data_IF_660265785416
#
_entry.id   IF_660265785416
#
_cell.length_a   1.000
_cell.length_b   1.000
_cell.length_c   1.000
_cell.angle_alpha   90.00
_cell.angle_beta   90.00
_cell.angle_gamma   90.00
#
_symmetry.space_group_name_H-M   'P 1'
#
loop_
_entity.id
_entity.type
_entity.pdbx_description
1 polymer ?
#
# COMPACT_ATOMS: atom_id res chain seq x y z
N UNK A 1 -29.44 -57.91 -1.43
CA UNK A 1 -30.77 -57.53 -1.25
C UNK A 1 -31.00 -56.14 -1.63
N UNK A 2 -31.30 -56.03 -2.82
CA UNK A 2 -31.34 -55.15 -3.75
C UNK A 2 -32.32 -54.41 -3.47
N UNK A 3 -33.25 -53.45 -3.29
CA UNK A 3 -34.46 -52.92 -3.23
C UNK A 3 -34.00 -51.54 -4.42
N UNK A 4 -34.69 -52.09 -5.33
CA UNK A 4 -35.86 -51.26 -6.39
C UNK A 4 -36.54 -50.11 -5.35
N UNK A 5 -36.44 -48.76 -5.69
CA UNK A 5 -37.70 -47.94 -5.61
C UNK A 5 -37.52 -47.17 -7.37
N UNK A 6 -38.44 -47.65 -8.07
CA UNK A 6 -38.63 -46.64 -9.41
C UNK A 6 -39.57 -45.18 -8.98
N UNK A 7 -38.61 -44.48 -9.99
CA UNK A 7 -39.55 -42.82 -9.98
C UNK A 7 -39.22 -42.76 -11.43
N UNK A 8 -40.75 -42.70 -11.79
CA UNK A 8 -41.47 -42.69 -13.27
C UNK A 8 -41.94 -40.88 -13.00
N UNK A 9 -41.64 -40.25 -14.21
CA UNK A 9 -42.23 -39.34 -14.95
C UNK A 9 -43.24 -37.80 -14.53
N UNK A 10 -42.71 -36.59 -14.44
CA UNK A 10 -43.41 -35.91 -14.73
C UNK A 10 -44.60 -35.19 -14.01
N UNK A 11 -44.36 -34.01 -13.28
CA UNK A 11 -44.75 -32.96 -13.06
C UNK A 11 -44.14 -32.07 -12.40
N UNK A 12 -43.95 -30.72 -12.90
CA UNK A 12 -43.65 -29.86 -12.53
C UNK A 12 -43.89 -29.16 -11.05
N UNK A 13 -43.03 -28.75 -10.20
CA UNK A 13 -43.17 -28.69 -8.79
C UNK A 13 -42.42 -27.78 -8.45
N UNK A 14 -42.45 -25.88 -9.01
CA UNK A 14 -41.51 -25.30 -8.59
C UNK A 14 -41.83 -24.96 -7.20
N UNK A 15 -40.79 -24.97 -6.60
CA UNK A 15 -40.82 -24.41 -4.64
C UNK A 15 -41.74 -23.27 -4.39
N UNK A 16 -42.34 -23.38 -3.67
CA UNK A 16 -43.18 -21.78 -3.23
C UNK A 16 -42.19 -20.96 -2.82
N UNK A 17 -42.10 -19.92 -3.23
CA UNK A 17 -40.96 -18.44 -2.72
C UNK A 17 -42.22 -18.42 -1.52
N UNK A 18 -42.16 -17.41 -0.29
CA UNK A 18 -43.02 -16.72 0.77
C UNK A 18 -43.50 -15.51 0.31
N UNK A 19 -44.58 -15.01 -0.07
CA UNK A 19 -45.05 -13.94 -1.34
C UNK A 19 -45.29 -13.21 0.09
N UNK A 20 -44.56 -12.30 0.28
CA UNK A 20 -45.16 -11.08 0.96
C UNK A 20 -45.88 -10.02 0.74
N UNK A 21 -46.55 -10.01 -0.35
CA UNK A 21 -47.07 -8.57 -1.04
C UNK A 21 -48.53 -8.78 -1.06
N UNK A 22 -49.14 -7.74 -0.42
CA UNK A 22 -50.77 -7.72 -0.40
C UNK A 22 -51.42 -7.33 -1.38
N UNK A 23 -52.56 -8.24 -1.65
CA UNK A 23 -53.28 -8.88 -2.86
C UNK A 23 -54.19 -7.36 -3.72
N UNK A 24 -53.88 -6.04 -2.66
CA UNK A 24 -54.90 -5.30 -2.83
C UNK A 24 -54.14 -3.80 -3.20
N UNK A 25 -54.30 -3.25 -4.25
CA UNK A 25 -54.24 -1.88 -4.53
C UNK A 25 -54.99 -0.91 -3.36
N UNK A 26 -54.06 -0.07 -2.64
CA UNK A 26 -55.34 0.73 -2.00
C UNK A 26 -55.55 2.03 -3.10
N UNK A 27 -56.46 2.79 -3.08
CA UNK A 27 -56.73 3.78 -3.65
C UNK A 27 -56.26 5.24 -3.27
N UNK A 28 -55.06 5.44 -4.26
CA UNK A 28 -54.84 6.98 -3.58
C UNK A 28 -55.62 7.96 -4.47
N UNK A 29 -56.43 8.09 -3.72
CA UNK A 29 -57.09 9.89 -3.37
C UNK A 29 -57.72 10.01 -2.61
N UNK A 30 -57.64 11.38 -2.22
CA UNK A 30 -58.22 11.75 -1.37
C UNK A 30 -57.47 12.41 0.28
N UNK A 31 -56.80 13.14 0.71
CA UNK A 31 -57.25 13.89 1.82
C UNK A 31 -55.82 14.12 2.49
N UNK A 32 -54.63 14.08 2.16
CA UNK A 32 -53.62 14.80 3.20
C UNK A 32 -53.70 16.13 2.32
N UNK A 33 -53.60 16.73 3.74
CA UNK A 33 -53.20 18.42 3.63
C UNK A 33 -51.87 18.61 3.55
N UNK A 34 -51.27 18.90 2.82
CA UNK A 34 -50.14 20.08 2.44
C UNK A 34 -49.49 20.40 3.93
N UNK A 35 -48.16 21.02 4.49
CA UNK A 35 -47.49 21.73 5.52
C UNK A 35 -47.63 23.36 5.01
N UNK A 36 -48.31 24.15 5.44
CA UNK A 36 -48.17 25.40 5.08
C UNK A 36 -47.13 26.26 5.57
N UNK A 37 -45.90 26.48 4.58
CA UNK A 37 -45.34 27.38 5.46
C UNK A 37 -44.98 28.03 3.99
N UNK A 38 -45.14 29.54 4.34
CA UNK A 38 -44.83 30.33 2.95
C UNK A 38 -43.28 30.42 2.41
N UNK A 39 -43.41 30.24 1.03
CA UNK A 39 -42.22 30.51 0.18
C UNK A 39 -41.64 31.87 0.83
N UNK A 40 -40.35 31.92 0.81
CA UNK A 40 -39.29 33.30 0.95
C UNK A 40 -39.71 34.10 -0.40
N UNK A 41 -40.15 35.15 -0.29
CA UNK A 41 -40.47 35.83 -1.72
C UNK A 41 -38.71 36.79 -1.55
N UNK A 42 -38.45 36.41 -2.27
CA UNK A 42 -37.40 37.43 -3.05
C UNK A 42 -38.02 38.46 -3.28
N UNK A 43 -38.27 39.47 -3.07
CA UNK A 43 -38.87 41.04 -3.37
C UNK A 43 -37.98 42.07 -2.39
N UNK A 44 -37.26 42.89 -3.26
CA UNK A 44 -37.14 44.51 -3.67
C UNK A 44 -36.13 44.85 -3.08
N UNK A 45 -34.97 44.47 -3.37
CA UNK A 45 -33.78 45.59 -3.04
C UNK A 45 -34.40 47.04 -4.00
N UNK A 46 -34.53 48.33 -3.38
CA UNK A 46 -35.03 49.27 -3.53
C UNK A 46 -34.21 50.08 -4.70
N UNK A 47 -34.28 50.43 -5.83
CA UNK A 47 -33.75 51.31 -6.61
C UNK A 47 -33.64 52.92 -6.47
N UNK A 48 -32.69 53.30 -5.76
CA UNK A 48 -33.02 54.86 -5.53
C UNK A 48 -31.44 55.59 -5.89
N UNK A 49 -31.77 56.54 -7.34
CA UNK A 49 -30.84 57.64 -6.94
C UNK A 49 -29.56 57.09 -7.66
N UNK A 50 -29.16 57.75 -9.06
CA UNK A 50 -27.75 58.26 -9.06
C UNK A 50 -27.52 58.98 -8.84
N UNK A 51 -25.18 59.16 -8.55
CA UNK A 51 -24.72 59.87 -8.98
C UNK A 51 -23.30 59.71 -8.91
N UNK A 52 -22.60 59.50 -10.07
CA UNK A 52 -21.34 60.20 -10.14
C UNK A 52 -19.97 59.03 -9.13
N UNK A 53 -18.73 58.88 -10.39
CA UNK A 53 -17.52 58.83 -10.60
C UNK A 53 -16.70 57.73 -9.71
N UNK A 54 -15.99 57.20 -10.07
CA UNK A 54 -14.50 56.85 -9.54
C UNK A 54 -14.59 55.37 -9.65
N UNK A 55 -13.47 54.47 -10.55
CA UNK A 55 -12.72 53.18 -10.39
C UNK A 55 -11.69 53.17 -9.64
N UNK A 56 -11.73 52.39 -8.74
CA UNK A 56 -10.44 51.75 -7.53
C UNK A 56 -11.02 50.87 -6.85
N UNK A 57 -11.44 49.91 -6.71
CA UNK A 57 -11.75 48.72 -5.92
C UNK A 57 -12.17 47.09 -6.12
N UNK A 58 -11.98 46.61 -6.77
CA UNK A 58 -11.82 45.31 -7.26
C UNK A 58 -10.90 44.39 -6.90
N UNK A 59 -9.68 45.20 -7.08
CA UNK A 59 -8.28 44.18 -6.83
C UNK A 59 -8.03 43.82 -5.00
N UNK A 60 -8.44 44.61 -4.15
CA UNK A 60 -8.54 44.64 -3.20
C UNK A 60 -8.71 43.05 -2.07
N UNK A 61 -10.14 42.97 -2.78
CA UNK A 61 -11.38 42.18 -1.73
C UNK A 61 -10.52 40.84 -2.29
N UNK A 62 -10.35 40.36 -3.51
CA UNK A 62 -9.39 39.13 -3.77
C UNK A 62 -8.54 38.89 -2.66
N UNK A 63 -7.16 39.94 -2.60
CA UNK A 63 -6.30 39.66 -1.88
C UNK A 63 -6.04 39.05 -0.26
N UNK A 64 -7.55 40.24 -0.03
CA UNK A 64 -7.76 40.02 1.58
C UNK A 64 -8.55 39.00 1.77
N UNK A 65 -9.42 38.31 1.22
CA UNK A 65 -9.88 36.84 1.27
C UNK A 65 -8.83 35.80 1.12
N UNK A 66 -7.90 36.03 -0.11
CA UNK A 66 -6.95 34.89 0.59
C UNK A 66 -5.57 35.11 1.58
N UNK A 67 -5.74 36.54 1.97
CA UNK A 67 -4.68 36.82 3.34
C UNK A 67 -5.09 36.05 4.36
N UNK A 68 -7.16 36.62 4.31
CA UNK A 68 -8.21 35.66 5.58
C UNK A 68 -7.95 34.62 5.18
N UNK A 69 -8.30 33.76 4.14
CA UNK A 69 -8.06 32.07 4.38
C UNK A 69 -6.72 31.62 4.62
N UNK A 70 -5.64 32.59 4.06
CA UNK A 70 -4.78 32.22 5.26
C UNK A 70 -4.28 32.29 6.50
N UNK A 71 -4.96 33.61 7.08
CA UNK A 71 -4.98 33.35 8.53
C UNK A 71 -5.82 32.77 8.96
N UNK A 72 -7.05 32.67 8.54
CA UNK A 72 -7.54 31.03 9.33
C UNK A 72 -7.09 29.88 9.24
N UNK A 73 -6.86 29.47 8.24
CA UNK A 73 -5.60 28.24 7.82
C UNK A 73 -4.46 28.49 9.09
N UNK A 74 -3.90 29.50 8.95
CA UNK A 74 -2.38 29.56 9.94
C UNK A 74 -3.25 29.47 11.44
N UNK A 75 -4.44 30.36 11.95
CA UNK A 75 -5.11 29.91 13.32
C UNK A 75 -5.31 29.05 13.32
N UNK A 76 -6.06 28.03 12.89
CA UNK A 76 -6.84 26.85 12.37
C UNK A 76 -5.73 25.99 12.72
N UNK A 77 -4.21 26.24 12.22
CA UNK A 77 -2.78 24.94 12.30
C UNK A 77 -2.66 25.35 13.94
N UNK A 78 -2.68 26.75 14.04
CA UNK A 78 -2.08 27.15 15.60
C UNK A 78 -3.52 26.00 16.84
N UNK A 79 -4.54 26.40 16.52
CA UNK A 79 -5.71 25.39 17.02
C UNK A 79 -5.80 24.11 16.86
N UNK A 80 -5.33 23.16 16.19
CA UNK A 80 -4.87 21.96 16.49
C UNK A 80 -4.00 21.49 17.95
N UNK A 81 -5.22 21.19 19.08
CA UNK A 81 -4.63 20.66 20.07
C UNK A 81 -4.26 21.10 20.90
N UNK A 82 -5.31 23.09 20.77
CA UNK A 82 -5.07 23.61 22.17
C UNK A 82 -6.82 23.78 22.22
N UNK A 83 -6.99 24.13 23.58
CA UNK A 83 -8.33 24.83 23.99
C UNK A 83 -8.60 25.74 22.82
N UNK A 84 -9.36 26.16 22.21
CA UNK A 84 -9.23 27.29 21.43
C UNK A 84 -9.38 29.04 22.17
N UNK A 85 -9.69 28.60 23.74
CA UNK A 85 -10.53 29.34 24.74
C UNK A 85 -11.79 29.43 24.87
N UNK A 86 -12.44 29.24 23.78
CA UNK A 86 -13.91 29.20 23.90
C UNK A 86 -14.48 28.31 24.94
N UNK A 87 -13.69 27.07 25.02
CA UNK A 87 -14.31 26.14 25.75
C UNK A 87 -14.57 26.26 26.88
N UNK A 88 -13.00 27.03 27.33
CA UNK A 88 -12.99 27.74 28.44
C UNK A 88 -13.67 29.08 29.18
N UNK A 89 -14.23 29.51 27.96
CA UNK A 89 -15.09 30.48 28.38
C UNK A 89 -16.64 30.24 28.52
N UNK A 90 -17.16 29.22 28.10
CA UNK A 90 -18.56 28.47 28.85
C UNK A 90 -18.86 28.86 30.38
N UNK A 91 -20.27 29.13 30.09
CA UNK A 91 -20.82 29.21 31.81
C UNK A 91 -20.65 27.55 32.21
N UNK A 92 -20.26 27.34 32.97
CA UNK A 92 -20.31 26.05 34.09
C UNK A 92 -21.34 25.00 33.85
N UNK A 93 -22.57 26.07 33.62
CA UNK A 93 -23.83 24.66 32.93
C UNK A 93 -23.75 23.98 31.48
N UNK A 94 -22.98 24.59 30.66
CA UNK A 94 -22.92 24.70 29.38
C UNK A 94 -21.64 23.60 29.26
N UNK A 95 -20.30 23.96 30.37
CA UNK A 95 -19.73 22.87 30.00
C UNK A 95 -20.10 21.60 30.98
N UNK A 96 -20.85 20.99 31.78
CA UNK A 96 -21.86 20.42 32.29
C UNK A 96 -22.66 19.42 31.29
N UNK A 97 -23.12 19.89 30.14
CA UNK A 97 -23.65 19.65 28.67
C UNK A 97 -22.29 19.17 27.96
N UNK A 98 -21.21 19.39 27.86
CA UNK A 98 -20.06 18.92 27.44
C UNK A 98 -19.83 17.85 27.91
N UNK A 99 -19.28 17.93 29.33
CA UNK A 99 -18.94 16.65 30.00
C UNK A 99 -20.32 15.63 29.97
N UNK A 100 -21.36 15.60 29.79
CA UNK A 100 -22.38 14.77 29.82
C UNK A 100 -22.37 14.49 28.03
N UNK A 101 -21.92 15.33 27.24
CA UNK A 101 -21.50 14.70 25.55
C UNK A 101 -20.44 14.04 25.40
N UNK A 102 -19.36 13.52 26.73
CA UNK A 102 -18.48 13.08 26.42
C UNK A 102 -18.86 11.77 26.99
N UNK A 103 -19.33 11.79 27.81
CA UNK A 103 -20.05 10.15 28.79
C UNK A 103 -20.63 9.63 27.49
N UNK A 104 -21.10 10.51 26.93
CA UNK A 104 -22.24 9.69 25.53
C UNK A 104 -21.01 9.33 24.82
N UNK A 105 -20.36 10.13 24.21
CA UNK A 105 -18.98 9.52 23.60
C UNK A 105 -18.31 8.46 24.08
N UNK A 106 -17.87 8.00 25.39
CA UNK A 106 -17.47 6.53 25.86
C UNK A 106 -18.43 5.65 25.57
N UNK A 107 -20.01 5.69 25.52
CA UNK A 107 -20.64 4.33 25.61
C UNK A 107 -20.26 4.13 23.51
N UNK A 108 -20.24 5.23 23.00
CA UNK A 108 -20.34 5.35 21.59
C UNK A 108 -18.99 4.23 21.17
N UNK A 109 -17.76 4.83 21.70
CA UNK A 109 -16.29 4.16 21.60
C UNK A 109 -16.70 2.66 22.04
N UNK A 110 -17.22 2.06 23.49
CA UNK A 110 -17.43 0.91 23.80
C UNK A 110 -18.62 -0.21 22.57
N UNK A 111 -19.26 0.83 22.03
CA UNK A 111 -19.64 0.16 20.65
C UNK A 111 -19.57 0.19 19.41
N UNK A 112 -17.86 0.75 19.62
CA UNK A 112 -17.32 1.06 18.25
C UNK A 112 -16.22 -0.87 18.19
N UNK A 113 -15.89 -0.66 19.61
CA UNK A 113 -15.07 -1.65 20.51
C UNK A 113 -15.31 -2.92 19.97
N UNK A 114 -16.78 -3.28 20.40
CA UNK A 114 -17.61 -4.45 20.01
C UNK A 114 -17.71 -4.59 18.57
N UNK A 115 -18.09 -3.74 17.77
CA UNK A 115 -18.11 -3.79 16.54
C UNK A 115 -16.96 -4.56 15.81
N UNK A 116 -15.68 -3.66 16.35
CA UNK A 116 -14.00 -4.42 15.44
C UNK A 116 -13.76 -5.42 15.92
N UNK A 117 -14.17 -5.58 17.05
CA UNK A 117 -13.98 -7.06 17.90
C UNK A 117 -14.82 -8.20 16.95
N UNK A 118 -16.43 -8.01 16.51
CA UNK A 118 -17.05 -8.97 15.72
C UNK A 118 -16.62 -9.07 14.36
N UNK A 119 -16.25 -7.82 13.88
CA UNK A 119 -15.62 -7.54 12.39
C UNK A 119 -14.03 -9.06 12.33
N UNK A 120 -13.31 -8.72 13.59
CA UNK A 120 -11.74 -9.68 13.24
C UNK A 120 -12.32 -11.19 13.70
N UNK A 121 -13.39 -11.46 14.52
CA UNK A 121 -13.63 -12.48 14.43
C UNK A 121 -14.51 -13.44 13.28
N UNK A 122 -15.15 -12.53 12.62
CA UNK A 122 -15.76 -12.73 10.79
C UNK A 122 -14.81 -12.77 9.99
N UNK A 123 -13.50 -12.31 9.99
CA UNK A 123 -12.44 -12.48 9.34
C UNK A 123 -11.66 -13.59 9.78
N UNK A 124 -11.56 -14.16 11.09
CA UNK A 124 -11.91 -15.28 11.26
C UNK A 124 -11.85 -16.45 11.08
N UNK A 125 -13.63 -16.56 11.03
CA UNK A 125 -13.96 -17.79 10.39
C UNK A 125 -13.99 -17.55 9.10
N UNK A 126 -13.94 -16.74 8.12
CA UNK A 126 -14.03 -16.39 6.66
C UNK A 126 -12.41 -17.25 6.29
N UNK A 127 -11.10 -16.82 7.39
CA UNK A 127 -9.84 -17.15 6.71
C UNK A 127 -9.96 -18.79 6.92
N UNK A 128 -10.79 -19.28 8.14
CA UNK A 128 -11.09 -20.79 8.33
C UNK A 128 -11.78 -21.59 6.82
N UNK A 129 -12.91 -20.90 6.27
CA UNK A 129 -13.20 -21.85 5.26
C UNK A 129 -12.32 -20.76 4.11
N UNK A 130 -11.32 -20.35 3.77
CA UNK A 130 -10.39 -20.16 2.49
C UNK A 130 -9.21 -20.89 2.56
N UNK A 131 -9.05 -21.54 4.20
CA UNK A 131 -7.57 -22.13 4.53
C UNK A 131 -7.33 -23.58 3.17
N UNK A 132 -8.26 -24.36 2.74
CA UNK A 132 -8.51 -25.66 2.04
C UNK A 132 -8.06 -24.71 0.52
N UNK A 133 -8.63 -24.11 0.07
CA UNK A 133 -8.18 -23.40 -1.17
C UNK A 133 -6.71 -22.66 -1.43
N UNK A 134 -6.22 -22.13 0.04
CA UNK A 134 -4.90 -21.89 0.05
C UNK A 134 -4.08 -23.01 0.15
N UNK A 135 -4.65 -24.30 1.32
CA UNK A 135 -3.60 -25.40 0.62
C UNK A 135 -4.10 -26.40 -0.75
N UNK A 136 -5.28 -26.12 -1.18
CA UNK A 136 -5.11 -26.38 -2.67
C UNK A 136 -4.26 -25.82 -3.73
N UNK A 137 -4.13 -24.57 -3.98
CA UNK A 137 -3.07 -23.35 -4.57
C UNK A 137 -1.73 -23.91 -4.00
N UNK A 138 -1.62 -23.91 -2.73
CA UNK A 138 -0.06 -24.47 -2.44
C UNK A 138 0.35 -25.77 -2.94
N UNK A 139 -0.39 -26.61 -2.71
CA UNK A 139 -0.44 -28.03 -3.32
C UNK A 139 -0.33 -28.00 -4.94
N UNK A 140 -1.03 -27.16 -5.73
CA UNK A 140 -0.67 -27.12 -6.92
C UNK A 140 0.87 -26.12 -7.12
N UNK A 141 1.12 -25.12 -6.58
CA UNK A 141 2.45 -24.44 -6.90
C UNK A 141 3.65 -25.35 -6.49
N UNK A 142 3.77 -26.37 -5.85
CA UNK A 142 4.97 -27.01 -5.19
C UNK A 142 4.20 -27.93 -5.94
N UNK A 143 3.98 -28.61 -6.82
CA UNK A 143 3.67 -29.74 -7.67
C UNK A 143 3.36 -31.16 -6.56
N UNK A 144 2.83 -30.67 -5.66
CA UNK A 144 2.53 -31.96 -4.63
C UNK A 144 0.85 -32.49 -5.20
N UNK A 145 -0.08 -31.74 -5.49
CA UNK A 145 -0.80 -31.82 -6.30
C UNK A 145 -1.57 -31.83 -7.65
N UNK A 146 -1.39 -32.32 -8.50
CA UNK A 146 -1.69 -31.82 -10.62
C UNK A 146 -2.92 -31.34 -10.20
N UNK A 147 -3.10 -30.25 -10.76
CA UNK A 147 -4.25 -29.71 -11.16
C UNK A 147 -5.16 -30.68 -12.16
N UNK A 148 -6.95 -30.28 -11.37
CA UNK A 148 -7.86 -31.14 -12.60
C UNK A 148 -8.07 -30.42 -13.94
N UNK A 149 -8.96 -31.60 -14.50
CA UNK A 149 -9.29 -30.70 -15.49
C UNK A 149 -10.40 -29.44 -15.24
N UNK A 150 -11.43 -29.40 -14.49
CA UNK A 150 -12.47 -28.60 -13.89
C UNK A 150 -11.88 -27.37 -13.29
N UNK A 151 -10.47 -27.58 -12.78
CA UNK A 151 -10.36 -26.38 -12.57
C UNK A 151 -9.13 -25.53 -13.48
N UNK A 152 -8.85 -26.23 -14.47
CA UNK A 152 -8.03 -25.63 -15.46
C UNK A 152 -9.47 -25.23 -15.96
N UNK A 153 -10.28 -25.77 -16.83
CA UNK A 153 -11.50 -25.49 -17.43
C UNK A 153 -12.01 -24.16 -16.61
N UNK A 154 -12.38 -24.38 -15.30
CA UNK A 154 -12.81 -23.19 -14.44
C UNK A 154 -11.81 -21.96 -15.09
N UNK A 155 -10.05 -21.85 -14.26
CA UNK A 155 -9.57 -20.84 -14.83
C UNK A 155 -9.63 -20.45 -16.47
N UNK A 156 -9.47 -21.32 -17.21
CA UNK A 156 -9.78 -20.99 -19.10
C UNK A 156 -10.97 -19.94 -18.91
N UNK A 157 -11.70 -19.92 -18.79
CA UNK A 157 -12.93 -19.34 -18.02
C UNK A 157 -13.49 -18.16 -17.73
N UNK A 158 -12.01 -17.95 -16.59
CA UNK A 158 -11.74 -16.59 -16.11
C UNK A 158 -10.97 -16.37 -16.71
N UNK A 159 -9.61 -16.54 -17.86
CA UNK A 159 -9.16 -15.99 -18.54
C UNK A 159 -10.16 -15.45 -19.62
N UNK A 160 -11.05 -16.09 -20.11
CA UNK A 160 -11.31 -15.67 -21.66
C UNK A 160 -12.54 -14.67 -20.98
N UNK A 161 -12.85 -14.06 -19.63
CA UNK A 161 -13.71 -13.27 -19.52
C UNK A 161 -12.77 -11.82 -19.18
N UNK A 162 -11.67 -12.15 -18.47
CA UNK A 162 -11.02 -11.04 -18.39
C UNK A 162 -10.02 -10.72 -19.65
N UNK A 163 -9.85 -11.68 -20.50
CA UNK A 163 -8.58 -11.18 -21.85
C UNK A 163 -9.60 -11.54 -23.14
N UNK A 164 -10.13 -10.81 -23.98
CA UNK A 164 -10.81 -11.37 -25.54
C UNK A 164 -9.58 -11.81 -25.93
N UNK A 165 -8.43 -11.85 -25.83
CA UNK A 165 -7.53 -12.21 -27.10
C UNK A 165 -6.73 -13.62 -26.24
N UNK A 166 -7.58 -14.29 -25.17
CA UNK A 166 -6.73 -14.92 -24.62
C UNK A 166 -7.00 -15.92 -25.49
N UNK A 167 -5.92 -17.29 -25.90
CA UNK A 167 -5.79 -17.78 -26.41
C UNK A 167 -5.69 -19.40 -25.69
N UNK A 168 -7.20 -20.20 -25.66
CA UNK A 168 -6.98 -20.80 -24.65
C UNK A 168 -5.74 -22.61 -24.91
N UNK A 169 -5.69 -22.99 -23.89
CA UNK A 169 -4.25 -24.04 -23.64
C UNK A 169 -4.76 -25.22 -24.25
N UNK A 170 -3.57 -25.87 -25.55
CA UNK A 170 -3.67 -27.11 -25.85
C UNK A 170 -4.18 -28.01 -24.99
N UNK A 171 -5.07 -29.04 -25.27
CA UNK A 171 -6.06 -30.45 -24.18
C UNK A 171 -5.41 -31.16 -24.58
N UNK A 172 -4.23 -31.67 -25.06
CA UNK A 172 -3.23 -32.50 -25.18
C UNK A 172 -2.35 -32.51 -23.97
N UNK A 173 -1.92 -31.34 -23.61
CA UNK A 173 -0.93 -31.32 -22.78
C UNK A 173 -0.87 -31.24 -21.21
N UNK A 174 -0.23 -31.80 -20.19
CA UNK A 174 -0.30 -32.58 -18.82
C UNK A 174 0.31 -31.34 -18.21
N UNK A 175 -0.30 -30.73 -17.15
CA UNK A 175 0.13 -30.12 -16.34
C UNK A 175 1.90 -30.14 -15.59
N UNK A 176 2.64 -29.69 -15.50
CA UNK A 176 3.97 -29.78 -15.64
C UNK A 176 4.25 -30.28 -13.58
N UNK A 177 4.75 -31.57 -13.35
CA UNK A 177 4.80 -32.09 -12.46
C UNK A 177 5.64 -31.86 -11.16
N UNK A 178 6.11 -30.63 -11.07
CA UNK A 178 7.23 -30.09 -10.42
C UNK A 178 6.67 -28.70 -9.90
N UNK A 179 5.59 -28.40 -10.27
CA UNK A 179 4.38 -27.03 -9.72
C UNK A 179 4.96 -25.91 -10.52
N UNK A 180 4.98 -24.53 -10.05
CA UNK A 180 5.34 -23.36 -10.56
C UNK A 180 6.69 -22.84 -9.80
N UNK A 181 7.77 -23.14 -10.90
CA UNK A 181 9.20 -22.16 -9.82
C UNK A 181 9.12 -20.43 -9.60
N UNK A 182 9.84 -20.07 -8.66
CA UNK A 182 9.94 -18.80 -8.35
C UNK A 182 8.67 -18.10 -7.81
N UNK A 183 7.41 -19.18 -7.76
CA UNK A 183 5.98 -18.19 -7.64
C UNK A 183 5.78 -17.59 -6.39
N UNK A 184 6.32 -17.43 -5.44
CA UNK A 184 5.95 -16.15 -4.72
C UNK A 184 7.19 -15.26 -4.43
N UNK A 185 8.66 -15.56 -5.09
CA UNK A 185 9.46 -14.85 -5.32
C UNK A 185 8.61 -13.53 -6.65
N UNK A 186 8.34 -14.10 -7.39
CA UNK A 186 7.56 -13.59 -8.49
C UNK A 186 6.00 -12.71 -8.43
N UNK A 187 5.60 -13.80 -7.68
CA UNK A 187 4.60 -12.64 -6.87
C UNK A 187 4.87 -11.25 -5.86
N UNK A 188 5.73 -11.17 -4.80
CA UNK A 188 6.17 -10.60 -4.36
C UNK A 188 6.99 -9.23 -5.13
N UNK A 189 7.40 -9.54 -6.16
CA UNK A 189 8.81 -8.67 -7.00
C UNK A 189 7.29 -7.95 -7.98
N UNK A 190 6.09 -8.49 -8.60
CA UNK A 190 5.04 -7.89 -8.73
C UNK A 190 4.33 -6.74 -8.02
N UNK A 191 4.63 -6.94 -6.52
CA UNK A 191 4.19 -5.99 -5.76
C UNK A 191 5.05 -4.59 -5.45
N UNK A 192 4.66 -3.36 -5.49
CA UNK A 192 5.33 -2.47 -5.41
C UNK A 192 6.68 -2.56 -4.04
N UNK A 193 5.65 -1.70 -3.47
CA UNK A 193 6.88 -1.80 -1.78
C UNK A 193 7.88 -2.90 -1.92
N UNK A 194 7.33 -4.23 -1.73
CA UNK A 194 7.81 -5.27 -1.65
C UNK A 194 9.04 -5.46 -2.64
N UNK A 195 8.56 -4.96 -4.14
CA UNK A 195 10.20 -5.20 -4.86
C UNK A 195 11.15 -4.12 -4.60
N UNK A 196 10.83 -3.10 -3.82
CA UNK A 196 11.98 -1.93 -3.81
C UNK A 196 13.07 -2.33 -2.32
N UNK A 197 11.74 -3.48 -1.76
CA UNK A 197 12.51 -3.96 -0.17
C UNK A 197 13.56 -5.22 -0.84
N UNK A 198 13.27 -5.90 -2.29
CA UNK A 198 13.86 -7.28 -2.14
C UNK A 198 14.94 -6.80 -3.45
N UNK A 199 16.32 -6.85 -3.00
CA UNK A 199 17.89 -7.18 -3.69
C UNK A 199 17.79 -8.51 -4.42
N UNK A 200 18.77 -8.25 -5.21
CA UNK A 200 18.87 -9.00 -5.98
C UNK A 200 19.92 -10.65 -4.85
N UNK A 201 20.47 -10.52 -4.03
CA UNK A 201 20.63 -11.24 -3.17
C UNK A 201 20.14 -11.71 -2.77
N UNK A 202 18.88 -10.85 -2.17
CA UNK A 202 17.48 -11.83 -1.17
C UNK A 202 16.64 -13.01 -2.39
N UNK A 203 16.31 -12.19 -3.66
CA UNK A 203 16.31 -12.90 -4.55
C UNK A 203 16.86 -14.54 -4.46
N UNK A 204 17.82 -14.99 -4.38
CA UNK A 204 18.55 -16.08 -4.36
C UNK A 204 17.68 -16.80 -3.58
N UNK A 205 17.25 -16.19 -2.10
CA UNK A 205 16.87 -16.83 -0.90
C UNK A 205 15.21 -17.20 -0.83
N UNK A 206 14.69 -16.11 -1.53
CA UNK A 206 13.44 -16.16 -1.66
C UNK A 206 12.83 -17.24 -2.87
N UNK A 207 13.68 -17.55 -4.23
CA UNK A 207 13.52 -18.92 -4.81
C UNK A 207 13.03 -19.52 -3.57
N UNK A 208 13.78 -20.38 -2.78
CA UNK A 208 13.25 -20.97 -1.70
C UNK A 208 11.82 -21.32 -0.97
N UNK A 209 11.36 -20.10 -1.01
CA UNK A 209 10.43 -19.72 -0.49
C UNK A 209 8.81 -20.00 -1.13
N UNK A 210 7.85 -21.31 -0.65
CA UNK A 210 7.19 -22.48 -1.06
C UNK A 210 5.67 -22.05 -0.61
N UNK A 211 5.76 -21.40 0.15
CA UNK A 211 3.84 -20.82 0.82
C UNK A 211 4.50 -19.25 1.95
N UNK A 212 3.30 -18.85 1.84
CA UNK A 212 2.84 -17.65 2.40
C UNK A 212 1.60 -17.41 3.52
N UNK A 213 1.11 -17.69 4.53
CA UNK A 213 0.08 -18.10 4.99
C UNK A 213 -0.35 -16.86 6.69
N UNK A 214 -1.39 -16.93 6.04
CA UNK A 214 -2.23 -15.43 7.26
C UNK A 214 -2.41 -16.71 8.31
N UNK A 215 -2.25 -16.06 9.39
CA UNK A 215 -3.12 -16.54 11.03
C UNK A 215 -3.56 -15.79 12.10
N UNK A 216 -4.69 -15.47 12.46
CA UNK A 216 -4.98 -14.58 13.16
C UNK A 216 -4.62 -15.09 14.60
N UNK A 217 -4.41 -14.26 15.66
CA UNK A 217 -3.99 -14.41 16.84
C UNK A 217 -5.06 -14.81 17.50
N UNK A 218 -5.25 -16.19 18.29
CA UNK A 218 -6.43 -16.68 19.19
C UNK A 218 -6.12 -16.54 20.52
N UNK A 219 -7.39 -16.34 21.36
CA UNK A 219 -6.83 -16.11 22.93
C UNK A 219 -6.53 -17.57 23.73
N UNK A 220 -6.04 -18.47 23.19
CA UNK A 220 -5.72 -19.77 23.41
C UNK A 220 -3.99 -19.81 23.29
N UNK A 221 -3.93 -19.04 22.20
CA UNK A 221 -2.65 -19.58 22.02
C UNK A 221 -1.32 -18.49 22.24
N UNK A 222 -2.03 -16.86 23.11
CA UNK A 222 -1.83 -16.00 23.26
C UNK A 222 -1.17 -16.46 24.77
N UNK A 223 -1.01 -17.18 24.92
CA UNK A 223 -0.20 -17.37 26.85
C UNK A 223 1.06 -17.55 26.72
N UNK A 224 1.88 -17.10 25.90
CA UNK A 224 3.24 -16.99 25.82
C UNK A 224 4.38 -15.47 25.81
N UNK A 225 4.46 -15.01 26.66
CA UNK A 225 5.11 -13.89 27.52
C UNK A 225 4.48 -12.38 26.74
N UNK A 226 5.14 -12.35 24.73
CA UNK A 226 5.29 -11.36 23.79
C UNK A 226 4.00 -10.94 22.94
N UNK A 227 2.57 -12.08 23.28
CA UNK A 227 1.57 -11.81 22.92
C UNK A 227 0.17 -11.70 23.79
N UNK A 228 0.60 -11.59 25.11
CA UNK A 228 -0.14 -12.21 25.64
C UNK A 228 -1.75 -11.54 25.92
N UNK A 229 -2.99 -12.22 25.88
CA UNK A 229 -4.29 -11.67 25.26
C UNK A 229 -4.05 -10.54 24.29
N UNK A 230 -3.12 -10.34 23.75
CA UNK A 230 -3.43 -9.45 22.51
C UNK A 230 -4.12 -9.49 20.70
N UNK A 231 -5.16 -8.87 20.47
CA UNK A 231 -5.65 -9.35 19.16
C UNK A 231 -4.43 -8.51 18.30
N UNK A 232 -4.17 -9.92 16.88
CA UNK A 232 -3.67 -9.16 16.09
C UNK A 232 -3.42 -10.68 15.13
N UNK A 233 -2.46 -10.69 14.03
CA UNK A 233 -2.52 -11.36 12.86
C UNK A 233 -0.45 -11.95 12.83
N UNK A 234 -0.45 -13.29 12.45
CA UNK A 234 1.03 -13.65 11.99
C UNK A 234 0.66 -13.86 10.64
N UNK A 235 2.21 -13.78 9.90
CA UNK A 235 2.19 -14.14 8.67
C UNK A 235 3.08 -14.94 8.61
N UNK A 236 3.07 -16.14 8.27
CA UNK A 236 4.19 -16.98 8.16
C UNK A 236 4.84 -17.61 6.87
N UNK A 237 6.35 -17.19 6.45
CA UNK A 237 6.65 -17.18 5.34
C UNK A 237 7.72 -18.82 5.58
N UNK A 238 7.44 -19.82 5.01
CA UNK A 238 7.82 -21.37 4.58
C UNK A 238 8.58 -21.32 3.57
N UNK A 239 9.92 -21.81 4.24
CA UNK A 239 11.10 -22.06 3.27
C UNK A 239 11.44 -23.28 3.24
N UNK A 240 11.67 -23.70 2.26
CA UNK A 240 12.46 -25.32 1.47
C UNK A 240 13.97 -25.29 2.47
N UNK A 241 14.44 -25.94 2.50
CA UNK A 241 15.94 -26.35 2.48
C UNK A 241 16.78 -25.45 1.76
N UNK A 242 17.46 -24.32 2.14
CA UNK A 242 17.67 -23.68 0.98
C UNK A 242 19.31 -23.20 1.77
N UNK A 243 20.37 -22.56 1.00
CA UNK A 243 21.80 -22.14 1.26
C UNK A 243 21.43 -21.11 1.94
N UNK A 244 20.93 -20.62 2.87
CA UNK A 244 21.10 -18.90 3.49
C UNK A 244 20.91 -19.43 5.00
N UNK A 245 19.98 -20.07 5.30
CA UNK A 245 19.53 -20.18 6.89
C UNK A 245 18.91 -21.27 7.45
N UNK A 246 18.74 -22.04 8.41
CA UNK A 246 18.56 -22.83 8.42
C UNK A 246 16.91 -22.94 9.12
N UNK A 247 15.95 -21.63 9.26
CA UNK A 247 14.54 -21.60 9.53
C UNK A 247 13.71 -22.37 8.55
N UNK A 248 13.03 -23.05 8.67
CA UNK A 248 11.96 -23.53 7.54
C UNK A 248 10.38 -22.50 7.67
N UNK A 249 10.20 -21.80 8.96
CA UNK A 249 9.32 -20.78 9.03
C UNK A 249 9.93 -19.79 9.36
N UNK A 250 9.54 -18.42 8.74
CA UNK A 250 9.83 -17.06 9.30
C UNK A 250 8.32 -16.29 9.79
N UNK A 251 8.04 -16.01 10.87
CA UNK A 251 7.26 -15.56 11.69
C UNK A 251 7.38 -14.12 11.29
N UNK A 252 6.25 -13.50 10.97
CA UNK A 252 6.25 -11.63 11.69
C UNK A 252 4.79 -11.64 12.21
N UNK A 253 4.73 -11.01 13.35
CA UNK A 253 3.67 -11.48 14.02
C UNK A 253 2.97 -9.69 14.71
N UNK A 254 1.66 -8.72 13.82
CA UNK A 254 1.52 -7.54 14.09
C UNK A 254 0.30 -7.55 15.56
N UNK A 255 0.59 -6.83 16.56
CA UNK A 255 0.01 -7.04 17.23
C UNK A 255 -1.33 -5.11 17.21
N UNK A 256 -2.12 -5.82 17.71
CA UNK A 256 -3.41 -4.81 17.91
C UNK A 256 -3.09 -4.18 19.07
N UNK A 257 -3.09 -2.90 19.56
CA UNK A 257 -3.99 -2.07 21.12
C UNK A 257 -5.51 -2.91 21.44
N UNK A 258 -5.56 -2.96 22.38
CA UNK A 258 -6.80 -3.19 23.15
C UNK A 258 -8.14 -2.83 22.53
N UNK A 259 -7.98 -1.50 22.54
CA UNK A 259 -9.06 -0.27 22.07
C UNK A 259 -8.82 -0.01 21.08
N UNK A 260 -10.03 0.29 20.06
CA UNK A 260 -9.82 0.80 18.69
C UNK A 260 -9.46 2.48 18.87
N UNK A 261 -8.62 2.83 17.88
CA UNK A 261 -8.11 4.25 17.76
C UNK A 261 -9.31 5.57 17.56
N UNK A 262 -8.98 6.53 17.81
CA UNK A 262 -9.75 7.58 17.23
C UNK A 262 -10.77 7.30 15.83
N UNK A 263 -10.47 6.90 14.87
CA UNK A 263 -11.03 7.00 13.84
C UNK A 263 -12.06 5.44 13.58
N UNK A 264 -11.51 4.45 14.67
CA UNK A 264 -12.40 3.37 15.18
C UNK A 264 -11.91 2.01 14.67
N UNK A 265 -10.87 2.10 13.93
CA UNK A 265 -10.31 0.97 13.73
C UNK A 265 -9.54 0.43 13.99
N UNK A 266 -8.80 -0.68 14.59
CA UNK A 266 -7.99 -1.27 14.99
C UNK A 266 -6.29 -0.32 15.47
N UNK A 267 -5.55 -0.03 16.13
CA UNK A 267 -4.20 0.56 16.17
C UNK A 267 -2.81 -0.46 16.71
N UNK A 268 -2.24 -0.59 15.92
CA UNK A 268 -0.95 -1.35 15.93
C UNK A 268 -0.36 -0.90 17.64
N UNK A 269 0.39 -1.98 18.36
CA UNK A 269 1.02 -1.61 19.06
C UNK A 269 2.40 -1.66 19.62
N UNK A 270 2.95 -3.00 18.08
CA UNK A 270 4.30 -3.15 17.92
C UNK A 270 4.17 -4.45 16.85
N UNK A 271 5.25 -4.67 16.31
CA UNK A 271 5.46 -5.70 15.01
C UNK A 271 6.61 -6.88 16.32
N UNK A 272 6.75 -8.30 15.94
CA UNK A 272 7.34 -8.67 16.70
C UNK A 272 8.13 -9.79 15.25
N UNK A 273 9.23 -9.48 14.40
CA UNK A 273 9.78 -10.42 13.90
C UNK A 273 10.37 -11.98 14.11
N UNK A 274 10.79 -12.61 13.29
CA UNK A 274 11.66 -13.91 13.40
C UNK A 274 12.95 -13.68 13.54
N UNK A 275 13.87 -14.14 14.88
CA UNK A 275 15.53 -14.27 14.48
C UNK A 275 15.66 -15.26 13.60
N UNK A 276 16.53 -14.59 12.43
CA UNK A 276 17.09 -15.68 10.88
C UNK A 276 18.09 -16.10 11.62
N UNK A 277 18.32 -17.46 11.60
CA UNK A 277 19.10 -18.60 12.12
C UNK A 277 20.45 -18.42 10.38
N UNK A 278 20.71 -17.47 10.09
CA UNK A 278 22.07 -17.31 9.38
C UNK A 278 22.86 -18.27 9.26
N UNK A 279 23.17 -19.16 7.64
CA UNK A 279 24.55 -20.35 8.00
C UNK A 279 25.45 -19.35 7.79
N UNK A 280 26.69 -20.13 7.90
CA UNK A 280 28.08 -19.36 8.06
C UNK A 280 27.95 -18.29 6.49
N UNK A 281 28.68 -16.85 6.63
CA UNK A 281 28.97 -16.27 5.46
C UNK A 281 27.63 -15.80 4.43
N UNK A 282 26.48 -16.35 5.02
CA UNK A 282 25.01 -15.89 4.49
C UNK A 282 23.82 -15.10 5.23
N UNK A 283 24.47 -13.92 5.91
CA UNK A 283 23.81 -13.24 6.39
C UNK A 283 23.37 -11.91 5.31
N UNK A 284 22.36 -11.88 4.89
CA UNK A 284 21.92 -10.97 3.76
C UNK A 284 21.75 -9.75 4.45
N UNK A 285 21.29 -9.28 5.39
CA UNK A 285 21.07 -8.13 6.17
C UNK A 285 22.31 -7.46 6.98
N UNK A 286 23.26 -8.04 6.76
CA UNK A 286 24.74 -7.31 6.74
C UNK A 286 26.05 -7.35 5.29
N UNK A 287 26.55 -6.66 4.95
CA UNK A 287 27.67 -6.88 4.65
C UNK A 287 29.09 -6.10 5.48
N UNK A 288 30.32 -7.26 4.65
CA UNK A 288 31.12 -7.87 5.57
C UNK A 288 32.43 -6.86 4.82
N UNK A 289 32.98 -6.13 5.37
CA UNK A 289 34.11 -5.58 4.77
C UNK A 289 35.72 -5.72 5.88
N UNK A 290 36.42 -6.28 5.05
CA UNK A 290 38.05 -6.64 5.70
C UNK A 290 38.61 -6.05 5.72
N UNK A 291 39.06 -5.39 6.56
CA UNK A 291 39.95 -4.54 7.27
C UNK A 291 41.24 -5.03 7.69
N UNK A 292 42.36 -4.92 6.60
CA UNK A 292 43.77 -5.13 7.21
C UNK A 292 44.52 -3.98 8.41
N UNK A 293 44.37 -4.66 9.36
CA UNK A 293 44.33 -4.10 11.13
C UNK A 293 45.95 -4.42 11.55
N UNK A 294 46.77 -3.59 11.42
CA UNK A 294 48.17 -3.80 11.41
C UNK A 294 48.51 -3.55 13.21
N UNK A 295 48.76 -4.22 13.90
CA UNK A 295 49.37 -3.77 15.07
C UNK A 295 50.48 -3.00 15.81
N UNK A 296 50.51 -1.99 15.92
CA UNK A 296 51.75 -0.92 15.71
C UNK A 296 52.94 -1.24 16.73
N UNK A 297 52.61 -2.24 17.58
CA UNK A 297 53.87 -3.03 18.92
C UNK A 297 54.01 -4.07 18.40
N UNK A 298 53.74 -4.67 17.87
CA UNK A 298 54.24 -6.31 17.27
C UNK A 298 54.20 -6.63 15.91
N UNK A 299 53.49 -5.40 15.02
CA UNK A 299 53.94 -5.38 13.69
C UNK A 299 53.12 -6.98 12.88
N UNK A 300 52.63 -7.61 13.34
CA UNK A 300 51.59 -8.38 13.26
C UNK A 300 50.41 -7.93 12.44
N UNK A 301 50.02 -7.79 11.53
CA UNK A 301 48.68 -7.51 10.80
C UNK A 301 47.52 -9.03 11.09
N UNK A 302 46.50 -8.65 11.55
CA UNK A 302 45.54 -9.25 11.36
C UNK A 302 44.53 -8.66 10.45
N UNK A 303 43.66 -9.85 9.91
CA UNK A 303 42.08 -9.20 9.45
C UNK A 303 40.97 -9.12 10.05
N UNK A 304 40.65 -8.20 9.76
CA UNK A 304 39.60 -7.96 11.08
C UNK A 304 38.29 -7.83 9.99
N UNK A 305 37.11 -8.60 10.13
CA UNK A 305 35.89 -8.48 9.74
C UNK A 305 35.34 -7.73 9.98
N UNK A 306 34.08 -6.40 10.08
CA UNK A 306 33.28 -5.52 9.85
C UNK A 306 32.32 -5.95 9.51
N UNK A 307 30.99 -5.94 10.40
CA UNK A 307 29.63 -6.44 9.80
C UNK A 307 29.17 -4.96 9.55
N UNK A 308 28.72 -4.63 8.50
CA UNK A 308 27.82 -3.34 8.07
C UNK A 308 26.38 -3.05 8.09
N UNK A 309 25.02 -2.76 9.04
CA UNK A 309 23.92 -3.39 8.14
C UNK A 309 23.80 -2.59 6.74
N UNK A 310 23.04 -3.75 6.24
CA UNK A 310 22.46 -3.40 4.49
C UNK A 310 20.93 -3.85 4.45
N UNK A 311 20.85 -2.91 3.32
CA UNK A 311 18.96 -3.34 3.25
C UNK A 311 18.87 -5.10 2.36
N UNK A 312 17.76 -4.82 2.58
CA UNK A 312 17.53 -6.41 2.58
C UNK A 312 15.94 -6.60 2.83
N UNK A 313 15.46 -7.25 2.17
CA UNK A 313 13.76 -8.07 2.60
C UNK A 313 14.03 -8.54 3.89
N UNK A 314 15.12 -9.02 4.12
CA UNK A 314 14.88 -10.08 5.57
C UNK A 314 15.38 -9.02 6.78
N UNK A 315 15.16 -7.44 6.49
CA UNK A 315 15.07 -7.16 7.77
C UNK A 315 13.90 -7.28 7.97
N UNK A 316 12.72 -6.98 7.28
CA UNK A 316 11.17 -7.19 7.43
C UNK A 316 11.21 -8.21 8.85
N UNK A 317 12.07 -8.94 9.09
CA UNK A 317 11.71 -9.71 9.82
C UNK A 317 12.49 -9.40 11.62
N UNK A 318 13.03 -7.97 11.63
CA UNK A 318 13.43 -7.43 12.61
C UNK A 318 12.95 -6.00 12.42
N UNK A 319 11.67 -5.94 13.00
CA UNK A 319 10.81 -4.57 12.55
C UNK A 319 11.56 -3.84 13.75
N UNK A 320 11.41 -2.35 13.36
CA UNK A 320 11.48 -1.39 14.48
C UNK A 320 11.20 -1.43 15.61
N UNK A 321 11.23 -0.99 16.71
CA UNK A 321 10.39 -1.02 18.35
C UNK A 321 10.11 0.02 18.54
N UNK A 322 8.71 0.30 18.61
CA UNK A 322 7.96 1.64 18.82
C UNK A 322 8.99 2.59 20.58
N UNK A 323 8.71 3.71 20.48
CA UNK A 323 9.97 3.94 21.28
C UNK A 323 8.82 3.98 22.62
N UNK A 324 9.17 4.00 23.49
CA UNK A 324 8.63 3.97 24.65
C UNK A 324 8.07 5.17 25.40
N UNK A 325 7.08 5.11 25.95
CA UNK A 325 6.73 6.45 26.55
C UNK A 325 7.58 7.40 27.66
N UNK A 326 8.61 6.52 28.18
CA UNK A 326 9.90 6.97 29.37
C UNK A 326 11.00 7.42 28.29
N UNK A 327 10.86 7.16 27.04
CA UNK A 327 12.16 7.37 26.33
C UNK A 327 11.81 8.52 25.45
N UNK A 328 10.35 8.64 25.13
CA UNK A 328 9.82 9.64 24.44
C UNK A 328 10.06 10.85 25.89
N UNK A 329 9.45 10.90 26.75
CA UNK A 329 9.81 11.93 28.40
C UNK A 329 10.84 12.76 28.43
N UNK A 330 11.76 10.94 28.56
CA UNK A 330 13.07 11.63 28.88
C UNK A 330 14.03 12.26 27.79
N UNK A 331 13.01 12.71 26.20
CA UNK A 331 13.64 13.24 25.20
C UNK A 331 15.14 12.13 24.93
N UNK A 332 15.15 11.25 25.09
CA UNK A 332 16.12 10.48 24.02
C UNK A 332 16.42 10.02 22.53
N UNK A 333 15.20 10.78 21.83
CA UNK A 333 15.36 10.72 20.53
C UNK A 333 15.02 12.41 20.32
N UNK A 334 16.15 12.26 19.34
CA UNK A 334 16.26 13.53 18.75
C UNK A 334 14.63 13.97 17.65
N UNK A 335 13.70 14.83 17.54
CA UNK A 335 12.45 15.04 16.64
C UNK A 335 12.73 14.48 15.67
N UNK A 336 13.83 14.62 14.82
CA UNK A 336 14.51 13.85 13.55
C UNK A 336 14.47 12.56 13.48
N UNK A 337 14.97 11.97 14.57
CA UNK A 337 14.93 10.24 14.75
C UNK A 337 13.72 10.01 14.82
N UNK A 338 12.97 10.90 15.74
CA UNK A 338 11.63 10.12 15.93
C UNK A 338 10.41 9.71 14.46
N UNK A 339 10.84 10.89 13.93
CA UNK A 339 10.29 11.17 12.61
C UNK A 339 10.21 9.95 11.62
N UNK A 340 11.81 9.91 11.85
CA UNK A 340 12.48 8.96 10.96
C UNK A 340 11.90 7.42 11.38
N UNK A 341 11.90 7.03 12.91
CA UNK A 341 11.51 5.67 13.36
C UNK A 341 10.04 5.75 12.90
N UNK A 342 8.94 6.85 13.12
CA UNK A 342 7.39 6.71 12.86
C UNK A 342 7.56 5.99 11.29
N UNK A 343 8.26 6.60 10.61
CA UNK A 343 7.84 6.49 8.85
C UNK A 343 8.55 4.94 8.80
N UNK A 344 9.13 4.43 9.23
CA UNK A 344 9.84 3.09 9.01
C UNK A 344 8.94 1.89 9.50
N UNK A 345 8.02 2.51 10.74
CA UNK A 345 7.17 1.69 11.37
C UNK A 345 6.11 1.50 10.91
N UNK A 346 5.45 2.73 10.11
CA UNK A 346 4.35 3.10 9.20
C UNK A 346 4.40 2.06 7.70
N UNK A 347 5.65 1.74 7.47
CA UNK A 347 6.03 1.23 6.42
C UNK A 347 5.73 -0.36 6.75
N UNK A 348 6.73 -0.78 7.72
CA UNK A 348 6.26 -1.83 7.98
C UNK A 348 5.11 -2.51 8.40
N UNK A 349 4.15 -1.60 8.76
CA UNK A 349 3.03 -1.91 9.07
C UNK A 349 1.99 -1.90 7.25
N UNK A 350 2.33 -1.29 6.87
CA UNK A 350 1.63 -1.68 5.74
C UNK A 350 1.90 -2.68 4.66
N UNK A 351 2.99 -2.65 4.49
CA UNK A 351 3.65 -3.96 3.79
C UNK A 351 2.99 -5.20 4.76
N UNK A 352 2.57 -4.90 6.23
CA UNK A 352 2.16 -6.26 6.70
C UNK A 352 0.53 -6.33 6.36
N UNK A 353 -0.24 -5.18 6.11
CA UNK A 353 -1.80 -5.32 5.89
C UNK A 353 -1.75 -5.53 4.12
N UNK A 354 -0.75 -5.32 3.29
CA UNK A 354 -0.94 -5.83 2.01
C UNK A 354 -0.59 -7.06 1.52
N UNK A 355 0.42 -7.43 2.40
CA UNK A 355 0.36 -9.29 2.41
C UNK A 355 -0.56 -9.70 2.86
N UNK A 356 -1.53 -9.12 3.96
CA UNK A 356 -2.63 -9.96 4.46
C UNK A 356 -3.42 -9.82 3.53
N UNK A 357 -4.49 -8.61 2.95
CA UNK A 357 -5.45 -8.17 2.71
C UNK A 357 -5.55 -8.32 0.93
N UNK A 358 -3.95 -7.68 0.37
CA UNK A 358 -3.71 -8.17 -1.42
C UNK A 358 -3.08 -9.33 -1.71
N UNK A 359 -1.60 -9.33 -1.45
CA UNK A 359 -0.45 -10.04 -1.66
C UNK A 359 -1.25 -12.02 -1.59
N UNK A 360 -1.49 -11.89 -0.33
CA UNK A 360 -2.29 -13.31 0.02
C UNK A 360 -3.52 -13.75 -0.29
N UNK A 361 -4.30 -13.00 -0.40
CA UNK A 361 -5.95 -13.56 -0.88
C UNK A 361 -5.49 -13.33 -2.99
N UNK A 362 -4.81 -12.76 -3.36
CA UNK A 362 -4.46 -12.18 -4.79
C UNK A 362 -2.98 -13.01 -5.47
N UNK A 363 -2.73 -13.92 -4.80
CA UNK A 363 -1.55 -14.11 -5.20
C UNK A 363 -0.96 -15.11 -6.52
N UNK A 364 -2.31 -15.38 -7.13
CA UNK A 364 -2.03 -15.51 -8.33
C UNK A 364 -1.87 -14.19 -9.35
N UNK A 365 -2.90 -12.77 -9.08
CA UNK A 365 -2.93 -12.18 -10.44
C UNK A 365 -1.44 -11.03 -9.60
N UNK A 366 -0.86 -11.25 -8.31
CA UNK A 366 0.25 -10.88 -8.53
C UNK A 366 1.66 -11.56 -8.89
N UNK A 367 1.26 -13.14 -9.14
CA UNK A 367 1.97 -13.64 -9.91
C UNK A 367 2.25 -13.32 -11.52
N UNK A 368 1.20 -13.35 -11.84
CA UNK A 368 0.68 -13.00 -13.60
C UNK A 368 1.09 -11.48 -13.71
N UNK A 369 1.27 -10.85 -12.66
CA UNK A 369 1.22 -9.22 -13.01
C UNK A 369 -0.26 -8.21 -12.43
N UNK A 370 -0.97 -8.69 -13.32
CA UNK A 370 -2.57 -8.72 -13.25
C UNK A 370 -2.68 -7.47 -11.97
N UNK A 371 -2.30 -8.10 -10.93
CA UNK A 371 -2.69 -6.68 -9.45
C UNK A 371 -2.47 -5.52 -9.62
N UNK A 372 -1.16 -5.40 -10.45
CA UNK A 372 -0.55 -3.97 -10.97
C UNK A 372 -1.46 -2.80 -11.43
N UNK A 373 -2.23 -3.74 -12.66
CA UNK A 373 -3.46 -2.83 -13.08
C UNK A 373 -4.68 -2.36 -12.06
N UNK A 374 -4.75 -3.10 -10.88
CA UNK A 374 -5.98 -2.71 -10.51
C UNK A 374 -4.91 -1.62 -9.05
N UNK A 375 -4.09 -2.01 -8.80
CA UNK A 375 -3.56 -0.95 -8.22
C UNK A 375 -2.75 0.19 -8.36
N UNK A 376 -3.36 0.57 -9.58
CA UNK A 376 -2.22 1.50 -10.70
C UNK A 376 -3.98 2.05 -11.04
N UNK A 377 -4.81 1.86 -11.65
CA UNK A 377 -6.40 1.96 -11.78
C UNK A 377 -6.98 3.26 -10.50
N UNK A 378 -6.81 2.80 -9.12
CA UNK A 378 -6.93 3.40 -8.20
C UNK A 378 -6.46 4.89 -7.69
N UNK A 379 -5.62 5.18 -8.72
CA UNK A 379 -4.50 6.60 -8.42
C UNK A 379 -4.57 7.02 -9.96
N UNK A 380 -5.31 6.53 -10.89
CA UNK A 380 -5.70 7.74 -12.03
C UNK A 380 -7.47 8.00 -12.19
N UNK A 381 -8.16 7.61 -11.33
CA UNK A 381 -9.32 7.74 -11.29
C UNK A 381 -9.92 9.16 -10.66
N UNK A 382 -8.97 9.94 -9.83
CA UNK A 382 -8.75 11.42 -9.22
C UNK A 382 -8.71 12.00 -10.54
N UNK A 383 -8.24 12.02 -11.78
CA UNK A 383 -8.43 13.05 -13.23
C UNK A 383 -9.88 13.23 -13.35
N UNK A 384 -10.46 13.86 -12.73
CA UNK A 384 -11.95 14.07 -13.15
C UNK A 384 -11.41 15.03 -14.55
N UNK A 385 -11.58 14.45 -15.66
CA UNK A 385 -11.84 15.13 -17.08
C UNK A 385 -12.76 16.60 -17.00
N UNK A 386 -12.27 17.31 -16.75
CA UNK A 386 -12.39 18.87 -17.09
C UNK A 386 -12.77 19.13 -18.55
N UNK A 387 -13.91 17.78 -19.13
CA UNK A 387 -14.35 18.57 -20.61
C UNK A 387 -15.62 19.54 -20.05
N UNK A 388 -15.04 20.60 -19.72
CA UNK A 388 -15.75 21.82 -20.13
C UNK A 388 -15.99 22.25 -21.43
N UNK A 389 -16.00 21.93 -22.68
CA UNK A 389 -16.53 22.64 -23.77
C UNK A 389 -16.65 24.41 -23.40
N UNK A 390 -16.22 25.45 -23.98
CA UNK A 390 -16.65 26.50 -24.31
C UNK A 390 -16.07 26.71 -25.86
N UNK A 391 -16.31 26.98 -26.70
CA UNK A 391 -16.73 27.15 -28.06
C UNK A 391 -17.77 28.88 -28.17
N UNK A 392 -16.83 29.84 -28.13
CA UNK A 392 -17.66 31.01 -28.90
C UNK A 392 -16.22 31.43 -29.92
N UNK A 393 -16.58 32.49 -30.97
CA UNK A 393 -16.39 32.62 -31.79
C UNK A 393 -16.02 33.79 -31.70
N UNK A 394 -14.74 34.08 -33.06
CA UNK A 394 -14.47 35.33 -33.88
C UNK A 394 -14.31 36.80 -33.14
N UNK A 395 -13.47 37.07 -33.71
CA UNK A 395 -12.74 38.26 -34.35
C UNK A 395 -11.25 38.51 -34.96
N UNK A 396 -10.84 39.12 -35.51
CA UNK A 396 -9.83 39.12 -36.70
C UNK A 396 -9.05 40.98 -35.65
N UNK A 397 -7.92 41.01 -36.37
CA UNK A 397 -7.23 41.59 -36.11
C UNK A 397 -5.64 41.71 -37.50
N UNK A 398 -6.37 41.71 -38.61
CA UNK A 398 -5.19 42.02 -39.49
C UNK A 398 -4.20 43.02 -39.30
N UNK A 399 -3.03 42.93 -39.93
CA UNK A 399 -2.25 43.48 -40.16
C UNK A 399 -0.98 43.36 -40.91
N UNK A 400 -0.99 42.89 -42.49
CA UNK A 400 -0.06 43.28 -43.40
C UNK A 400 1.41 43.86 -42.85
N UNK A 401 2.72 44.06 -43.30
CA UNK A 401 3.23 43.63 -44.80
C UNK A 401 4.88 43.05 -44.86
N UNK A 402 4.77 42.32 -45.72
CA UNK A 402 6.45 42.86 -46.22
C UNK A 402 7.63 41.67 -46.13
N UNK A 403 7.99 40.61 -46.81
CA UNK A 403 8.77 40.84 -48.21
C UNK A 403 10.08 39.90 -47.89
N UNK A 404 9.27 39.23 -48.75
CA UNK A 404 10.80 38.13 -49.81
C UNK A 404 12.27 38.29 -48.87
N UNK A 405 12.73 36.77 -48.93
CA UNK A 405 13.33 36.36 -50.19
C UNK A 405 14.33 35.16 -49.89
N UNK A 406 13.70 34.06 -50.88
CA UNK A 406 14.53 33.13 -51.37
C UNK A 406 16.25 32.46 -50.83
N UNK A 407 16.18 31.31 -50.46
CA UNK A 407 17.31 30.69 -51.49
C UNK A 407 18.41 29.43 -50.33
N UNK A 408 18.47 28.30 -50.74
CA UNK A 408 19.54 27.43 -51.06
C UNK A 408 20.15 27.10 -49.85
N UNK A 409 19.71 25.45 -49.58
CA UNK A 409 20.86 24.33 -49.17
C UNK A 409 21.75 24.01 -50.22
N UNK A 410 22.89 23.49 -50.24
CA UNK A 410 23.81 22.57 -49.36
C UNK A 410 24.63 22.37 -48.48
N UNK A 411 25.04 21.38 -47.72
CA UNK A 411 26.35 20.72 -48.23
C UNK A 411 27.64 20.93 -47.43
N UNK A 412 27.81 19.95 -46.38
CA UNK A 412 29.59 19.28 -46.00
C UNK A 412 31.13 20.42 -45.81
N UNK A 413 31.28 19.57 -44.47
CA UNK A 413 32.74 19.13 -44.20
C UNK A 413 33.85 20.41 -43.63
N UNK A 414 34.29 20.24 -42.73
CA UNK A 414 36.11 20.35 -42.20
C UNK A 414 37.01 21.07 -42.65
N UNK A 415 37.54 21.61 -41.43
CA UNK A 415 39.19 22.14 -41.86
C UNK A 415 38.66 23.12 -40.70
N UNK A 416 39.85 22.89 -39.36
CA UNK A 416 40.05 24.00 -38.56
C UNK A 416 41.57 24.90 -39.43
N UNK A 417 42.21 26.28 -38.58
CA UNK A 417 43.47 25.83 -38.46
C UNK A 417 44.08 26.41 -37.26
N UNK A 418 44.49 25.88 -36.36
CA UNK A 418 46.13 25.88 -35.69
C UNK A 418 46.25 27.49 -35.39
N UNK A 419 46.93 26.96 -33.83
CA UNK A 419 47.99 27.30 -33.74
C UNK A 419 48.52 26.81 -32.37
N UNK A 420 49.51 26.09 -32.32
CA UNK A 420 51.00 26.10 -32.76
C UNK A 420 52.07 26.57 -31.71
N UNK A 421 52.87 25.55 -31.21
CA UNK A 421 54.47 25.83 -31.37
C UNK A 421 54.15 25.24 -29.77
N UNK A 422 55.13 24.14 -29.44
CA UNK A 422 56.54 23.47 -29.82
C UNK A 422 57.54 23.62 -28.67
N UNK A 423 58.24 22.34 -28.47
CA UNK A 423 58.27 20.88 -28.78
C UNK A 423 59.36 20.71 -27.79
N UNK A 424 59.19 19.02 -27.85
CA UNK A 424 60.06 18.05 -27.03
C UNK A 424 61.38 18.31 -28.53
N UNK A 425 62.32 17.68 -28.03
CA UNK A 425 62.82 16.23 -28.17
C UNK A 425 63.84 15.34 -27.43
N UNK A 426 63.59 14.31 -27.51
CA UNK A 426 64.79 13.08 -27.61
C UNK A 426 64.97 12.27 -26.36
N UNK A 427 65.13 10.69 -25.90
CA UNK A 427 65.05 9.71 -27.02
C UNK A 427 65.03 8.41 -26.25
N UNK A 428 64.53 7.10 -27.26
CA UNK A 428 65.25 6.19 -26.90
C UNK A 428 65.40 5.51 -25.72
N UNK A 429 64.26 4.22 -26.16
CA UNK A 429 64.22 2.60 -25.76
C UNK A 429 65.42 1.97 -26.16
N UNK A 430 65.96 1.11 -24.94
CA UNK A 430 66.54 -0.13 -25.68
C UNK A 430 66.60 -0.85 -24.44
N UNK A 431 66.30 -2.25 -24.75
CA UNK A 431 66.00 -3.54 -23.36
C UNK A 431 67.05 -4.19 -23.42
N UNK A 432 67.46 -5.48 -22.69
CA UNK A 432 68.17 -6.54 -22.32
C UNK A 432 69.32 -6.63 -21.23
N UNK A 433 69.51 -6.36 -20.74
CA UNK A 433 70.25 -7.76 -19.77
C UNK A 433 70.80 -8.04 -18.71
N UNK A 434 71.38 -9.16 -18.63
CA UNK A 434 72.31 -9.82 -17.00
C UNK A 434 71.24 -10.31 -15.43
N UNK A 435 70.76 -11.21 -15.36
CA UNK A 435 71.14 -12.23 -14.39
C UNK A 435 72.02 -12.11 -12.81
N UNK A 436 71.51 -12.32 -11.78
CA UNK A 436 72.19 -12.67 -11.10
C UNK A 436 73.30 -12.08 -10.03
N UNK A 437 73.23 -12.07 -8.78
CA UNK A 437 73.38 -12.26 -7.18
C UNK A 437 72.30 -11.88 -6.06
#
# INVERSE_FOLDING_TARGET
MSSNVQISGSGGITAPTPQNTPLTQAPIALGLSRPTVPDISEDNEGEAGAADESGEGLQSLAGLEHHMLGMVQGKLADLLGKSSGYIESLPVEVKLNVEALKGVQVKQNELQNQYKRECLELEKKYLGLQKPLYERRNAIINGKAAATTAEIEAGEQASIKEDEDYTPLPKDSTPAANGIPEFWLTALRNHIALNEMITDRDAEALKSLVDVRLEYLTEGENKSGKTLGKPGFKILFEFSKNAFFDNEILEKTYLYQEEVGYSGDFVYDRALGTKIKWKEDKDLTKEFEIKKQRNKNTNRTRLVRKALPTDSFFNFFSPPEPPTDEALENGEFEDEELEELEEKLEEDYQIGEDLKEKVIPRAVDYFTGKALHYDMMDEDDDEFDDEDDEDEDDDEHFHDDDSDSDNDVPVRRRGGPTKGRGGAPQANVNPEECKNQ
#
